data_IF_829895520430
#
_entry.id   IF_829895520430
#
_cell.length_a   1.000
_cell.length_b   1.000
_cell.length_c   1.000
_cell.angle_alpha   90.00
_cell.angle_beta   90.00
_cell.angle_gamma   90.00
#
_symmetry.space_group_name_H-M   'P 1'
#
loop_
_entity.id
_entity.type
_entity.pdbx_description
1 polymer ?
#
# COMPACT_ATOMS: atom_id res chain seq x y z
N UNK A 1 18.46 50.49 -25.29
CA UNK A 1 19.02 48.89 -25.22
C UNK A 1 18.82 48.27 -24.09
N UNK A 2 19.49 48.70 -23.01
CA UNK A 2 19.39 48.87 -21.44
C UNK A 2 17.81 48.33 -20.87
N UNK A 3 17.07 48.88 -20.92
CA UNK A 3 15.56 48.06 -20.39
C UNK A 3 15.61 46.79 -21.12
N UNK A 4 15.36 46.79 -22.37
CA UNK A 4 15.20 45.14 -23.08
C UNK A 4 15.91 44.40 -22.10
N UNK A 5 17.20 44.87 -21.52
CA UNK A 5 18.07 43.66 -21.04
C UNK A 5 17.43 43.50 -19.79
N UNK A 6 17.03 45.15 -18.85
CA UNK A 6 16.70 44.29 -17.71
C UNK A 6 14.98 43.40 -17.62
N UNK A 7 14.58 44.00 -18.36
CA UNK A 7 13.34 42.81 -18.73
C UNK A 7 13.52 41.70 -19.06
N UNK A 8 14.51 41.41 -19.50
CA UNK A 8 14.90 39.87 -19.70
C UNK A 8 15.64 39.06 -18.34
N UNK A 9 16.25 39.96 -17.68
CA UNK A 9 16.40 39.64 -15.88
C UNK A 9 15.72 39.06 -15.56
N UNK A 10 14.57 40.21 -15.32
CA UNK A 10 13.43 40.06 -14.38
C UNK A 10 12.44 38.59 -14.78
N UNK A 11 12.81 38.31 -16.67
CA UNK A 11 12.00 37.22 -16.49
C UNK A 11 13.02 35.99 -16.18
N UNK A 12 14.04 35.95 -16.72
CA UNK A 12 14.66 34.88 -15.79
C UNK A 12 14.29 34.38 -14.37
N UNK A 13 14.64 35.44 -13.77
CA UNK A 13 14.40 35.51 -12.14
C UNK A 13 13.36 35.08 -11.90
N UNK A 14 11.67 35.55 -12.60
CA UNK A 14 10.69 34.51 -12.72
C UNK A 14 10.75 33.50 -12.80
N UNK A 15 11.29 33.13 -13.61
CA UNK A 15 11.22 31.48 -13.99
C UNK A 15 12.19 30.81 -12.64
N UNK A 16 13.22 31.15 -11.91
CA UNK A 16 14.21 30.53 -11.49
C UNK A 16 13.65 30.46 -10.04
N UNK A 17 12.69 31.48 -9.51
CA UNK A 17 12.38 31.68 -8.53
C UNK A 17 10.86 30.00 -8.76
N UNK A 18 10.14 29.93 -9.78
CA UNK A 18 9.21 29.05 -9.76
C UNK A 18 10.13 27.49 -9.80
N UNK A 19 11.12 27.56 -10.56
CA UNK A 19 11.83 26.12 -10.62
C UNK A 19 12.50 25.93 -9.08
N UNK A 20 13.01 27.04 -8.23
CA UNK A 20 13.02 26.79 -6.92
C UNK A 20 11.77 26.57 -5.60
N UNK A 21 10.56 26.77 -6.24
CA UNK A 21 9.43 27.02 -5.16
C UNK A 21 8.82 25.27 -5.63
N UNK A 22 8.98 24.72 -7.10
CA UNK A 22 8.75 23.17 -7.34
C UNK A 22 9.66 22.80 -6.90
N UNK A 23 11.06 22.75 -6.89
CA UNK A 23 12.23 21.66 -5.91
C UNK A 23 11.87 21.56 -4.63
N UNK A 24 11.41 22.96 -3.96
CA UNK A 24 10.75 22.75 -2.59
C UNK A 24 10.04 22.31 -2.24
N UNK A 25 8.53 21.94 -3.07
CA UNK A 25 7.83 21.23 -2.93
C UNK A 25 8.14 19.38 -2.95
N UNK A 26 8.93 19.41 -4.13
CA UNK A 26 9.17 18.11 -4.31
C UNK A 26 10.44 17.19 -3.25
N UNK A 27 11.27 18.42 -2.88
CA UNK A 27 11.85 17.99 -1.50
C UNK A 27 11.09 17.83 0.06
N UNK A 28 9.95 18.27 0.02
CA UNK A 28 9.58 18.50 1.03
C UNK A 28 8.76 16.73 1.17
N UNK A 29 7.75 17.15 -0.12
CA UNK A 29 7.42 15.49 -0.59
C UNK A 29 8.45 13.96 -0.43
N UNK A 30 9.75 14.12 -1.18
CA UNK A 30 10.77 13.27 -0.66
C UNK A 30 10.74 13.06 1.05
N UNK A 31 10.75 14.15 1.92
CA UNK A 31 11.00 14.14 2.93
C UNK A 31 10.24 13.24 3.97
N UNK A 32 8.81 13.51 3.54
CA UNK A 32 7.67 12.79 3.80
C UNK A 32 7.41 11.59 3.78
N UNK A 33 7.83 10.98 2.80
CA UNK A 33 7.96 9.35 1.99
C UNK A 33 9.24 8.95 2.89
N UNK A 34 10.21 9.73 2.66
CA UNK A 34 11.46 8.82 3.80
C UNK A 34 11.04 8.51 4.97
N UNK A 35 10.24 9.29 5.96
CA UNK A 35 10.14 9.65 7.14
C UNK A 35 8.95 8.24 7.34
N UNK A 36 8.15 8.27 6.24
CA UNK A 36 6.45 7.11 6.15
C UNK A 36 8.02 5.66 6.34
N UNK A 37 8.81 5.76 5.22
CA UNK A 37 9.40 4.42 5.01
C UNK A 37 10.52 3.85 6.12
N UNK A 38 10.70 5.11 6.71
CA UNK A 38 11.71 4.24 8.18
C UNK A 38 10.31 4.32 9.47
N UNK A 39 9.54 4.78 9.32
CA UNK A 39 8.25 4.44 9.89
C UNK A 39 8.06 2.40 9.96
N UNK A 40 7.42 2.13 8.39
CA UNK A 40 7.40 1.13 7.94
C UNK A 40 8.56 0.71 8.33
N UNK A 41 9.84 0.69 7.82
CA UNK A 41 10.90 -0.17 7.98
C UNK A 41 11.07 -0.60 9.72
N UNK A 42 11.19 0.18 10.30
CA UNK A 42 11.28 0.32 12.09
C UNK A 42 9.85 -0.28 12.99
N UNK A 43 8.73 -0.14 12.69
CA UNK A 43 7.74 -1.30 12.89
C UNK A 43 7.78 -2.83 12.24
N UNK A 44 8.71 -3.20 11.06
CA UNK A 44 8.56 -4.19 10.40
C UNK A 44 10.07 -4.66 11.49
N UNK A 45 11.00 -4.27 11.46
CA UNK A 45 12.11 -4.56 12.58
C UNK A 45 11.72 -4.63 13.84
N UNK A 46 11.08 -3.98 14.72
CA UNK A 46 10.24 -4.18 16.12
C UNK A 46 9.35 -5.43 15.89
N UNK A 47 8.83 -5.73 15.07
CA UNK A 47 8.00 -7.04 15.07
C UNK A 47 8.55 -8.17 14.56
N UNK A 48 9.91 -8.32 14.76
CA UNK A 48 10.92 -9.18 14.30
C UNK A 48 11.64 -9.40 15.34
N UNK A 49 10.88 -10.07 16.33
CA UNK A 49 11.37 -11.25 17.13
C UNK A 49 11.09 -12.66 17.38
N UNK A 50 12.45 -13.07 16.95
CA UNK A 50 11.94 -14.79 16.27
C UNK A 50 12.22 -15.55 17.56
N UNK A 51 12.60 -16.52 17.75
CA UNK A 51 12.33 -17.71 18.69
C UNK A 51 13.35 -17.94 20.05
N UNK A 52 13.08 -16.92 20.66
CA UNK A 52 14.22 -16.42 21.77
C UNK A 52 13.37 -15.17 22.76
N UNK A 53 12.25 -14.86 22.26
CA UNK A 53 11.45 -13.98 22.89
C UNK A 53 10.64 -13.05 21.82
N UNK A 54 10.42 -13.47 20.67
CA UNK A 54 9.33 -13.14 20.06
C UNK A 54 7.88 -12.79 19.86
N UNK A 55 7.45 -12.12 19.70
CA UNK A 55 5.99 -11.67 18.78
C UNK A 55 5.78 -13.14 18.28
N UNK A 56 4.87 -13.74 18.74
CA UNK A 56 4.19 -14.95 18.16
C UNK A 56 3.15 -14.07 17.12
N UNK A 57 3.59 -14.60 15.51
CA UNK A 57 2.94 -14.17 14.84
C UNK A 57 1.38 -15.36 14.47
N UNK A 58 0.16 -14.37 15.03
CA UNK A 58 -1.05 -14.72 14.93
C UNK A 58 -0.90 -15.56 12.95
N UNK A 59 -1.13 -17.01 13.02
CA UNK A 59 -1.12 -17.11 11.43
C UNK A 59 -2.87 -17.41 10.91
N UNK A 60 -3.40 -17.24 12.21
CA UNK A 60 -5.01 -17.56 11.84
C UNK A 60 -5.65 -15.81 11.57
N UNK A 61 -4.92 -14.85 10.96
CA UNK A 61 -5.14 -13.66 10.60
C UNK A 61 -4.38 -13.24 9.37
N UNK A 62 -5.02 -12.55 8.48
CA UNK A 62 -3.76 -11.99 7.39
C UNK A 62 -2.71 -11.66 7.61
N UNK A 63 -1.58 -11.78 7.22
CA UNK A 63 -0.04 -11.18 7.58
C UNK A 63 0.60 -10.57 6.16
N UNK A 64 0.34 -9.28 6.03
CA UNK A 64 1.11 -8.07 5.24
C UNK A 64 2.17 -8.84 4.35
N UNK A 65 2.18 -9.46 3.52
CA UNK A 65 3.61 -9.78 2.41
C UNK A 65 4.29 -8.94 2.37
N UNK A 66 4.81 -7.53 3.22
CA UNK A 66 5.41 -6.49 3.33
C UNK A 66 7.15 -6.82 2.65
N UNK A 67 7.66 -7.95 3.22
CA UNK A 67 8.99 -8.28 2.51
C UNK A 67 9.23 -8.72 1.21
N UNK A 68 7.93 -9.41 0.43
CA UNK A 68 8.10 -9.98 -0.65
C UNK A 68 7.88 -8.76 -1.42
N UNK A 69 6.94 -7.92 -1.44
CA UNK A 69 7.01 -6.55 -1.55
C UNK A 69 8.77 -5.56 -2.04
N UNK A 70 8.96 -5.34 -0.79
CA UNK A 70 10.59 -4.62 -0.68
C UNK A 70 11.35 -5.42 -1.85
N UNK A 71 11.54 -6.41 -1.79
CA UNK A 71 12.25 -7.38 -2.69
C UNK A 71 12.67 -7.22 -4.13
N UNK A 72 10.93 -7.00 -4.51
CA UNK A 72 11.20 -6.41 -6.18
C UNK A 72 10.79 -4.60 -6.52
N UNK A 73 11.26 -4.27 -5.55
CA UNK A 73 10.70 -2.73 -6.07
C UNK A 73 12.22 -1.69 -5.78
N UNK A 74 13.46 -2.29 -5.07
CA UNK A 74 14.33 -1.52 -4.61
C UNK A 74 13.64 -0.12 -3.54
N UNK A 75 14.49 0.20 -3.43
CA UNK A 75 14.34 1.82 -2.11
C UNK A 75 13.32 2.89 -2.66
N UNK A 76 12.77 2.42 -3.51
CA UNK A 76 12.34 4.14 -3.98
C UNK A 76 10.90 3.45 -4.38
N UNK A 77 9.88 4.69 -3.59
CA UNK A 77 8.07 4.82 -4.01
C UNK A 77 7.84 4.07 -3.21
N UNK A 78 6.63 4.48 -1.91
CA UNK A 78 5.48 4.32 -1.18
C UNK A 78 4.28 3.98 -2.09
N UNK A 79 3.74 5.49 -3.05
CA UNK A 79 2.15 4.71 -3.74
C UNK A 79 2.55 4.20 -5.45
N UNK A 80 4.39 3.88 -5.96
CA UNK A 80 4.06 2.56 -6.62
C UNK A 80 4.21 1.54 -6.30
N UNK A 81 4.50 1.03 -4.66
CA UNK A 81 4.21 -0.24 -4.00
C UNK A 81 2.92 -0.59 -3.74
N UNK A 82 1.98 0.60 -3.32
CA UNK A 82 0.46 0.86 -3.27
C UNK A 82 0.29 0.11 -4.49
N UNK A 83 0.15 0.72 -6.12
CA UNK A 83 0.13 0.00 -6.96
C UNK A 83 0.02 -1.15 -7.33
N UNK A 84 1.52 -1.82 -7.00
CA UNK A 84 1.65 -3.18 -7.30
C UNK A 84 0.99 -3.71 -6.22
N UNK A 85 0.73 -3.15 -5.44
CA UNK A 85 -0.20 -4.13 -4.25
C UNK A 85 -1.59 -4.53 -4.69
N UNK A 86 -2.02 -3.39 -5.59
CA UNK A 86 -3.80 -2.83 -6.26
C UNK A 86 -3.50 -3.86 -7.33
N UNK A 87 -2.58 -3.96 -8.03
CA UNK A 87 -2.20 -4.86 -8.92
C UNK A 87 -2.48 -6.59 -9.16
N UNK A 88 -2.03 -6.81 -7.34
CA UNK A 88 -2.25 -7.99 -6.98
C UNK A 88 -3.46 -8.35 -6.57
N UNK A 89 -4.08 -7.46 -5.79
CA UNK A 89 -5.69 -7.60 -5.78
C UNK A 89 -6.16 -7.90 -7.03
N UNK A 90 -5.77 -7.22 -7.89
CA UNK A 90 -6.67 -7.42 -9.22
C UNK A 90 -6.30 -8.78 -9.71
N UNK A 91 -5.25 -9.78 -9.39
CA UNK A 91 -4.47 -10.85 -9.93
C UNK A 91 -5.23 -11.95 -9.19
N UNK A 92 -5.45 -11.66 -7.73
CA UNK A 92 -6.17 -12.76 -6.83
C UNK A 92 -7.23 -13.10 -7.10
N UNK A 93 -8.32 -11.54 -7.48
CA UNK A 93 -9.43 -11.19 -7.80
C UNK A 93 -9.82 -12.29 -9.35
N UNK A 94 -8.87 -12.53 -10.12
CA UNK A 94 -9.16 -13.35 -11.56
C UNK A 94 -9.05 -14.77 -10.94
N UNK A 95 -7.87 -15.21 -10.18
CA UNK A 95 -7.71 -16.55 -9.76
C UNK A 95 -9.61 -17.22 -8.59
N UNK A 96 -9.73 -15.67 -8.24
CA UNK A 96 -10.72 -16.54 -7.79
C UNK A 96 -11.96 -16.77 -8.28
N UNK A 97 -12.59 -15.61 -10.09
CA UNK A 97 -13.36 -15.82 -10.57
C UNK A 97 -13.11 -17.57 -11.21
N UNK A 98 -11.60 -17.83 -11.78
CA UNK A 98 -10.92 -19.04 -12.35
C UNK A 98 -11.72 -20.14 -11.60
N UNK A 99 -11.41 -20.04 -10.37
CA UNK A 99 -11.63 -20.81 -8.91
C UNK A 99 -13.40 -21.28 -8.96
N UNK A 100 -13.84 -19.93 -8.92
CA UNK A 100 -15.36 -20.06 -9.46
C UNK A 100 -16.17 -20.58 -10.16
N UNK A 101 -15.85 -20.52 -11.53
CA UNK A 101 -15.56 -21.36 -12.28
C UNK A 101 -15.74 -22.97 -12.61
N UNK A 102 -14.78 -23.39 -11.62
CA UNK A 102 -14.64 -24.52 -11.30
C UNK A 102 -15.71 -24.97 -10.39
N UNK A 103 -16.02 -24.65 -9.31
CA UNK A 103 -17.36 -24.47 -8.28
C UNK A 103 -18.95 -24.72 -9.67
N UNK A 104 -19.05 -24.06 -10.27
CA UNK A 104 -20.10 -24.63 -11.16
C UNK A 104 -19.48 -25.91 -12.25
N UNK A 105 -18.63 -26.38 -12.15
CA UNK A 105 -18.65 -27.22 -12.92
C UNK A 105 -18.16 -28.54 -11.90
N UNK A 106 -18.38 -28.49 -10.84
CA UNK A 106 -18.95 -29.65 -9.56
C UNK A 106 -17.67 -30.63 -9.36
N UNK A 107 -16.70 -30.09 -9.52
CA UNK A 107 -15.04 -30.46 -9.43
C UNK A 107 -14.83 -30.70 -8.02
N UNK A 108 -14.51 -31.58 -7.28
CA UNK A 108 -14.17 -31.84 -6.14
C UNK A 108 -13.00 -30.78 -5.17
N UNK A 109 -13.04 -30.60 -4.26
CA UNK A 109 -12.50 -29.16 -3.96
C UNK A 109 -12.43 -27.79 -4.50
N UNK A 110 -13.21 -27.70 -5.22
CA UNK A 110 -13.62 -26.55 -5.61
C UNK A 110 -13.99 -25.50 -5.08
N UNK A 111 -14.80 -25.79 -3.65
CA UNK A 111 -15.10 -24.37 -3.03
C UNK A 111 -13.74 -24.34 -1.76
N UNK A 112 -13.07 -25.60 -1.54
CA UNK A 112 -12.27 -24.79 -1.02
C UNK A 112 -10.74 -24.13 -1.45
N UNK A 113 -10.33 -24.26 -2.56
CA UNK A 113 -9.82 -23.75 -3.60
C UNK A 113 -10.28 -22.12 -3.68
N UNK A 114 -11.53 -22.32 -3.95
CA UNK A 114 -12.46 -20.48 -3.87
C UNK A 114 -12.14 -20.12 -2.71
N UNK A 115 -11.85 -20.46 -1.59
CA UNK A 115 -11.88 -20.21 0.07
C UNK A 115 -10.31 -19.67 -0.03
N UNK A 116 -9.56 -20.72 -0.57
CA UNK A 116 -8.07 -20.20 -0.13
C UNK A 116 -8.16 -18.91 -1.12
N UNK A 117 -8.16 -18.58 -2.45
CA UNK A 117 -7.78 -17.61 -3.49
C UNK A 117 -8.75 -16.25 -2.89
N UNK A 118 -10.24 -16.23 -2.51
CA UNK A 118 -10.49 -15.42 -1.02
C UNK A 118 -10.11 -14.58 -0.34
N UNK A 119 -9.50 -15.88 0.47
CA UNK A 119 -8.03 -15.48 1.40
C UNK A 119 -6.85 -14.68 1.14
N UNK A 120 -6.41 -14.84 -0.41
CA UNK A 120 -5.37 -14.55 -1.02
C UNK A 120 -5.54 -12.76 -1.10
N UNK A 121 -6.56 -12.83 -1.88
CA UNK A 121 -7.37 -11.39 -1.79
C UNK A 121 -7.20 -10.81 -0.59
N UNK A 122 -7.67 -10.70 0.60
CA UNK A 122 -7.97 -10.61 2.05
C UNK A 122 -6.03 -10.17 2.19
N UNK A 123 -5.30 -11.02 1.99
CA UNK A 123 -3.84 -10.98 2.48
C UNK A 123 -3.72 -9.89 1.35
N UNK A 124 -3.42 -9.74 0.13
CA UNK A 124 -2.95 -8.88 -1.11
C UNK A 124 -3.37 -7.40 -0.60
N UNK A 125 -4.86 -7.16 -0.02
CA UNK A 125 -5.35 -6.02 0.37
C UNK A 125 -5.11 -5.97 1.34
N UNK A 126 -4.58 -6.28 2.81
CA UNK A 126 -4.06 -6.12 3.68
C UNK A 126 -2.44 -6.11 3.54
N UNK A 127 -1.73 -6.17 2.70
CA UNK A 127 -0.81 -5.98 2.38
C UNK A 127 -0.44 -4.26 1.59
N UNK A 128 -1.37 -4.08 0.46
CA UNK A 128 -1.51 -2.57 0.19
C UNK A 128 -1.92 -1.87 1.56
N UNK A 129 -3.00 -1.91 2.53
CA UNK A 129 -3.16 -1.02 3.53
C UNK A 129 -2.11 -0.77 4.32
N UNK A 130 -1.01 -2.04 4.63
CA UNK A 130 0.15 -2.05 5.44
C UNK A 130 1.14 -0.50 4.60
N UNK A 131 1.08 -1.06 3.18
CA UNK A 131 2.36 -0.29 2.75
C UNK A 131 1.50 1.42 2.73
N UNK A 132 0.32 1.46 2.81
CA UNK A 132 -0.19 2.95 3.02
C UNK A 132 0.28 3.09 4.93
N UNK A 133 0.63 2.49 5.70
CA UNK A 133 1.37 2.98 6.69
C UNK A 133 0.24 2.47 7.89
N UNK A 134 -0.92 1.66 7.32
CA UNK A 134 -1.95 1.15 8.17
C UNK A 134 -0.93 0.19 8.91
N UNK A 135 -1.05 0.25 10.26
CA UNK A 135 -0.78 -0.78 11.26
C UNK A 135 -1.96 -1.76 11.40
N UNK A 136 -1.70 -2.86 12.21
CA UNK A 136 -2.69 -3.51 12.48
C UNK A 136 -3.80 -3.17 13.25
N UNK A 137 -3.67 -2.40 14.35
CA UNK A 137 -4.67 -1.57 15.30
C UNK A 137 -5.23 -0.27 14.15
N UNK A 138 -4.68 0.05 13.48
CA UNK A 138 -5.54 1.11 12.24
C UNK A 138 -6.18 0.55 11.05
N UNK A 139 -5.84 -0.69 11.19
CA UNK A 139 -6.64 -1.31 9.71
C UNK A 139 -7.56 -1.95 10.71
N UNK A 140 -7.70 -2.22 12.17
CA UNK A 140 -9.02 -2.48 12.97
C UNK A 140 -10.20 -1.48 13.20
N UNK A 141 -9.54 -0.30 13.53
CA UNK A 141 -10.44 0.69 13.82
C UNK A 141 -11.22 1.24 12.35
N UNK A 142 -10.23 0.85 10.76
CA UNK A 142 -10.80 1.02 9.73
C UNK A 142 -11.96 0.11 9.27
N UNK A 143 -11.58 -0.94 9.93
CA UNK A 143 -12.90 -2.15 9.50
C UNK A 143 -14.01 -1.96 10.58
N UNK A 144 -14.11 -1.24 12.05
CA UNK A 144 -14.94 -0.80 12.73
C UNK A 144 -15.65 0.24 12.11
N UNK A 145 -14.98 1.45 10.84
CA UNK A 145 -15.53 2.28 10.87
C UNK A 145 -16.68 2.12 9.40
N UNK A 146 -15.74 0.99 8.45
CA UNK A 146 -16.52 0.05 7.30
C UNK A 146 -17.65 -0.76 7.71
N UNK A 147 -17.08 -1.49 9.15
CA UNK A 147 -18.89 -2.08 8.94
C UNK A 147 -20.25 -1.20 10.33
N UNK A 148 -19.51 -0.29 10.72
CA UNK A 148 -20.53 0.84 11.21
C UNK A 148 -21.60 1.73 9.53
N UNK A 149 -20.65 1.58 8.59
CA UNK A 149 -21.07 2.20 7.41
C UNK A 149 -22.20 1.50 6.96
N UNK A 150 -21.83 0.05 6.90
CA UNK A 150 -22.34 -0.63 6.36
C UNK A 150 -23.94 -1.12 6.96
N UNK A 151 -23.56 -1.27 8.42
CA UNK A 151 -24.66 -1.62 9.79
C UNK A 151 -25.56 0.08 8.94
N UNK A 152 -25.07 1.05 8.69
CA UNK A 152 -25.93 2.23 8.56
C UNK A 152 -27.32 1.88 7.14
N UNK A 153 -26.25 1.33 6.03
CA UNK A 153 -26.67 1.05 5.34
C UNK A 153 -27.39 -0.13 4.86
N UNK A 154 -28.18 -0.95 5.96
CA UNK A 154 -28.64 -2.36 6.32
C UNK A 154 -28.20 -3.47 5.77
N UNK A 155 -27.12 -3.34 5.41
CA UNK A 155 -26.38 -4.78 5.37
C UNK A 155 -26.50 -6.24 6.33
N UNK A 156 -26.71 -5.82 7.45
CA UNK A 156 -26.91 -6.82 8.75
C UNK A 156 -27.77 -5.76 9.74
#
# INVERSE_FOLDING_TARGET
MEQNAALGMLEKLGKLRKLLADYDREMQRLKTENEWLKMVLNDCEKKRVDEKGGRIIDMTRPQPCVKYMQRYLGEDKSLYLVGRCLAQVDQERKECLEALTDCFGDKSGAREHLAEELTDVVTAATTALRMLGYDEEARGNLQAQVNEKNRRRGYW
#
